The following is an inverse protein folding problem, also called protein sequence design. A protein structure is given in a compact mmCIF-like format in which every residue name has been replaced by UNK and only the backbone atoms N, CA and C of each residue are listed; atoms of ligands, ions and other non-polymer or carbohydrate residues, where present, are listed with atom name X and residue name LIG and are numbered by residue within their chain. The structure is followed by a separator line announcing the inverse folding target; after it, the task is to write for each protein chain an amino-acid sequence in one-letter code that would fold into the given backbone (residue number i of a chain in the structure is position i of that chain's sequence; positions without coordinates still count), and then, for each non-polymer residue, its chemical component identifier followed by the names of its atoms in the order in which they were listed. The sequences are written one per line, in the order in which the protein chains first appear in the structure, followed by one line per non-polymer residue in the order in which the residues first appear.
data_IF_988561973620
#
_entry.id   IF_988561973620
#
_cell.length_a   1.000
_cell.length_b   1.000
_cell.length_c   1.000
_cell.angle_alpha   90.00
_cell.angle_beta   90.00
_cell.angle_gamma   90.00
#
_symmetry.space_group_name_H-M   'P 1'
#
loop_
_entity.id
_entity.type
_entity.pdbx_description
1 polymer ?
#
# COMPACT_ATOMS: atom_id res chain seq x y z
N UNK A 1 -18.34 13.37 9.39
CA UNK A 1 -17.11 12.95 10.26
C UNK A 1 -16.14 14.09 10.11
N UNK A 2 -14.99 14.67 10.97
CA UNK A 2 -14.38 15.64 10.98
C UNK A 2 -13.17 15.18 11.49
N UNK A 3 -12.28 15.20 10.24
CA UNK A 3 -11.12 14.52 10.64
C UNK A 3 -9.76 16.24 11.32
N UNK A 4 -10.69 16.98 11.74
CA UNK A 4 -10.39 18.26 12.16
C UNK A 4 -9.34 18.98 11.43
N UNK A 5 -9.66 18.93 9.97
CA UNK A 5 -9.11 19.46 8.90
C UNK A 5 -10.08 20.76 8.48
N UNK A 6 -9.28 22.01 8.17
CA UNK A 6 -10.04 22.78 7.86
C UNK A 6 -9.76 22.53 5.87
N UNK A 7 -11.25 23.45 5.33
CA UNK A 7 -11.11 22.44 4.46
C UNK A 7 -10.02 23.40 2.92
N UNK A 8 -8.99 22.44 2.63
CA UNK A 8 -7.99 23.13 1.89
C UNK A 8 -7.77 22.32 0.54
N UNK A 9 -7.95 22.72 -0.08
CA UNK A 9 -7.91 21.89 -1.69
C UNK A 9 -6.96 21.24 -2.19
N UNK A 10 -5.77 20.82 -1.14
CA UNK A 10 -4.90 19.97 -1.25
C UNK A 10 -5.02 18.64 -0.19
N UNK A 11 -6.19 18.65 0.59
CA UNK A 11 -5.97 18.02 1.80
C UNK A 11 -7.23 16.91 0.72
N UNK A 12 -6.25 15.17 1.00
CA UNK A 12 -7.36 14.20 -0.08
C UNK A 12 -7.18 13.04 1.39
N UNK A 13 -8.13 12.07 1.26
CA UNK A 13 -8.31 10.85 1.56
C UNK A 13 -7.78 9.92 0.56
N UNK A 14 -7.02 9.82 0.41
CA UNK A 14 -6.25 8.26 -0.26
C UNK A 14 -6.99 7.00 -0.15
N UNK A 15 -7.01 6.22 0.70
CA UNK A 15 -7.66 5.11 1.20
C UNK A 15 -8.38 5.15 3.01
N UNK A 16 -8.72 4.00 3.14
CA UNK A 16 -9.40 3.44 4.41
C UNK A 16 -9.63 2.17 4.38
N UNK A 17 -9.23 1.85 5.69
CA UNK A 17 -9.30 0.60 6.00
C UNK A 17 -9.81 0.67 7.08
N UNK A 18 -10.30 -0.64 7.90
CA UNK A 18 -11.17 -1.34 8.81
C UNK A 18 -9.93 -2.56 9.42
N UNK A 19 -10.20 -1.99 10.62
CA UNK A 19 -9.85 -3.45 11.52
C UNK A 19 -10.44 -4.24 11.51
N UNK A 20 -9.92 -5.80 11.00
CA UNK A 20 -10.83 -6.73 10.38
C UNK A 20 -11.74 -7.67 11.94
N UNK A 21 -11.49 -7.21 12.97
CA UNK A 21 -11.89 -7.79 14.51
C UNK A 21 -12.89 -6.66 14.83
N UNK A 22 -12.58 -5.19 14.81
CA UNK A 22 -12.85 -4.48 15.74
C UNK A 22 -13.30 -3.07 14.54
N UNK A 23 -14.63 -3.67 14.14
CA UNK A 23 -15.54 -1.96 13.91
C UNK A 23 -15.68 -1.16 14.03
N UNK A 24 -15.07 -0.35 15.06
CA UNK A 24 -15.01 0.64 15.70
C UNK A 24 -13.25 1.71 15.54
N UNK A 25 -12.07 0.71 14.84
CA UNK A 25 -10.89 0.89 14.67
C UNK A 25 -10.81 1.00 13.10
N UNK A 26 -10.72 2.67 13.03
CA UNK A 26 -9.98 2.53 11.42
C UNK A 26 -9.26 2.92 11.50
N UNK A 27 -8.15 3.11 9.93
CA UNK A 27 -7.26 4.03 9.73
C UNK A 27 -7.55 4.45 8.20
N UNK A 28 -7.01 5.96 8.12
CA UNK A 28 -7.32 6.34 7.01
C UNK A 28 -5.95 6.91 6.58
N UNK A 29 -5.64 6.68 5.25
CA UNK A 29 -4.23 7.49 4.52
C UNK A 29 -4.62 8.60 4.05
N UNK A 30 -3.78 9.74 4.38
CA UNK A 30 -4.13 10.94 3.92
C UNK A 30 -2.88 11.52 3.57
N UNK A 31 -3.14 12.80 2.70
CA UNK A 31 -2.29 13.92 2.19
C UNK A 31 -1.10 13.91 3.21
N UNK A 32 -1.67 14.23 5.04
CA UNK A 32 -1.56 15.02 5.85
C UNK A 32 -1.15 14.23 6.68
N UNK A 33 -0.81 12.56 6.52
CA UNK A 33 -0.55 11.69 7.10
C UNK A 33 -1.40 10.29 7.27
N UNK A 34 -1.24 9.14 8.58
CA UNK A 34 -2.22 8.54 8.67
C UNK A 34 -2.71 8.57 10.11
N UNK A 35 -4.08 8.83 10.08
CA UNK A 35 -5.06 8.47 11.11
C UNK A 35 -5.67 7.73 11.22
N UNK A 36 -5.98 7.32 12.81
CA UNK A 36 -6.46 6.44 13.40
C UNK A 36 -7.57 7.07 13.89
N UNK A 37 -8.95 5.83 14.14
CA UNK A 37 -9.99 6.15 14.54
C UNK A 37 -9.89 4.93 15.91
N UNK A 38 -10.44 4.90 17.14
CA UNK A 38 -11.61 3.33 17.74
C UNK A 38 -12.79 3.70 18.42
N UNK A 39 -13.54 4.72 17.97
CA UNK A 39 -14.78 5.00 17.88
C UNK A 39 -15.38 5.11 17.08
N UNK A 40 -15.31 4.50 15.61
CA UNK A 40 -16.37 4.57 14.75
C UNK A 40 -16.14 5.91 13.67
N UNK A 41 -14.94 6.67 13.99
CA UNK A 41 -14.62 7.88 13.06
C UNK A 41 -15.40 8.96 13.73
N UNK A 42 -15.70 9.05 14.93
CA UNK A 42 -16.30 9.84 15.79
C UNK A 42 -14.81 11.20 16.11
N UNK A 43 -14.05 10.25 16.75
CA UNK A 43 -12.89 11.14 16.54
C UNK A 43 -11.20 10.39 16.22
N UNK A 44 -10.45 11.15 15.53
CA UNK A 44 -9.03 10.45 14.62
C UNK A 44 -8.12 11.30 15.40
N UNK A 45 -6.92 10.69 15.30
CA UNK A 45 -5.73 10.75 15.96
C UNK A 45 -4.47 10.46 14.61
N UNK A 46 -3.33 11.23 14.70
CA UNK A 46 -2.22 11.37 13.80
C UNK A 46 -1.52 10.37 14.53
N UNK A 47 -0.99 9.11 13.52
CA UNK A 47 -0.25 8.13 13.94
C UNK A 47 1.06 7.68 12.89
N UNK A 48 1.20 8.58 11.95
CA UNK A 48 2.43 8.65 10.84
C UNK A 48 2.30 9.95 10.29
N UNK A 49 3.33 10.63 11.04
CA UNK A 49 3.50 12.39 10.71
C UNK A 49 4.30 12.03 9.39
N UNK A 50 3.62 11.83 7.88
CA UNK A 50 4.61 12.04 6.85
C UNK A 50 3.99 12.26 6.06
N UNK A 51 3.86 13.05 4.66
CA UNK A 51 3.07 14.07 4.04
C UNK A 51 3.20 12.45 2.91
N UNK A 52 2.01 12.68 2.04
CA UNK A 52 1.04 11.54 1.10
C UNK A 52 1.29 10.22 1.44
N UNK A 53 0.29 9.70 2.46
CA UNK A 53 0.52 8.65 2.74
C UNK A 53 -0.51 8.39 1.82
N UNK A 54 -0.81 7.42 1.17
CA UNK A 54 -1.55 6.91 -0.24
C UNK A 54 -1.89 5.68 0.46
N UNK A 55 -1.54 4.47 0.93
CA UNK A 55 -2.47 3.63 0.78
C UNK A 55 -1.93 2.87 1.82
N UNK A 56 -2.85 2.50 2.58
CA UNK A 56 -3.00 1.47 3.90
C UNK A 56 -3.41 -0.47 3.97
N UNK A 57 -2.54 -0.81 4.33
CA UNK A 57 -2.90 -2.53 4.12
C UNK A 57 -3.05 -2.69 5.98
N UNK A 58 -3.97 -3.55 6.31
CA UNK A 58 -3.97 -4.26 7.82
C UNK A 58 -3.95 -5.47 7.26
N UNK A 59 -2.89 -5.90 8.14
CA UNK A 59 -2.60 -7.69 7.76
C UNK A 59 -4.26 -8.23 8.46
N UNK A 60 -5.02 -9.29 7.21
CA UNK A 60 -6.02 -9.62 7.91
C UNK A 60 -6.16 -10.85 9.08
N UNK A 61 -5.09 -11.37 9.23
CA UNK A 61 -4.87 -12.52 10.52
C UNK A 61 -4.11 -11.94 11.29
N UNK A 62 -3.26 -10.66 11.56
CA UNK A 62 -2.59 -10.48 12.32
C UNK A 62 -2.86 -8.55 12.29
N UNK A 63 -4.16 -8.27 12.58
CA UNK A 63 -4.54 -6.50 12.29
C UNK A 63 -3.60 -5.85 13.30
N UNK A 64 -2.18 -6.23 14.25
CA UNK A 64 -1.71 -5.37 14.78
C UNK A 64 -0.48 -4.79 13.99
N UNK A 65 -0.33 -5.63 12.83
CA UNK A 65 0.69 -5.73 11.52
C UNK A 65 -0.12 -4.61 10.56
N UNK A 66 -0.01 -3.64 10.61
CA UNK A 66 -0.22 -2.80 9.26
C UNK A 66 1.11 -2.16 8.55
N UNK A 67 0.50 -1.89 7.01
CA UNK A 67 1.66 -1.35 6.34
C UNK A 67 1.19 -0.26 5.62
N UNK A 68 1.81 0.45 5.23
CA UNK A 68 1.52 2.41 5.02
C UNK A 68 2.43 2.58 3.47
N UNK A 69 1.80 2.88 2.52
CA UNK A 69 3.01 3.33 1.58
C UNK A 69 2.63 4.57 1.35
N UNK A 70 4.11 5.73 1.54
CA UNK A 70 3.83 6.97 1.69
C UNK A 70 4.84 7.25 0.40
N UNK A 71 4.38 8.35 -0.21
CA UNK A 71 5.37 9.53 -1.18
C UNK A 71 4.68 9.04 -2.50
N UNK A 72 4.58 10.39 -2.76
CA UNK A 72 4.02 10.65 -4.80
C UNK A 72 5.15 12.09 -5.32
N UNK A 73 5.40 11.93 -5.98
CA UNK A 73 6.06 13.16 -6.70
C UNK A 73 7.46 14.36 -5.76
N UNK A 74 6.92 15.14 -5.07
CA UNK A 74 7.70 15.66 -3.94
C UNK A 74 7.69 15.49 -2.86
N UNK A 75 7.45 14.44 -2.24
CA UNK A 75 7.18 14.07 -0.65
C UNK A 75 8.44 13.60 -0.38
N UNK A 76 8.59 14.04 1.04
CA UNK A 76 10.28 14.00 1.97
C UNK A 76 9.78 12.35 2.41
N UNK A 77 10.58 11.31 2.98
CA UNK A 77 10.40 10.10 3.57
C UNK A 77 9.96 9.31 3.20
N UNK A 78 10.01 9.39 1.57
CA UNK A 78 9.20 8.06 0.52
C UNK A 78 9.59 6.56 1.34
N UNK A 79 8.28 6.18 1.23
CA UNK A 79 8.71 4.57 1.80
C UNK A 79 7.46 3.66 1.57
N UNK A 80 8.29 2.61 2.34
CA UNK A 80 6.78 1.37 2.91
C UNK A 80 7.42 1.89 4.52
N UNK A 81 6.31 1.64 5.27
CA UNK A 81 6.14 1.67 6.78
C UNK A 81 5.83 0.60 7.05
N UNK A 82 6.35 -0.49 7.91
CA UNK A 82 5.55 -0.98 8.86
C UNK A 82 5.12 -0.65 10.46
N UNK A 83 4.03 -0.83 10.76
CA UNK A 83 3.73 -1.40 12.42
C UNK A 83 3.35 -2.46 12.87
N UNK A 84 3.93 -2.63 13.76
CA UNK A 84 3.27 -4.19 14.54
C UNK A 84 2.47 -3.76 15.82
N UNK A 85 2.15 -2.91 16.14
CA UNK A 85 1.24 -2.56 17.39
C UNK A 85 -0.08 -1.58 17.32
N UNK A 86 -0.70 -2.24 15.81
CA UNK A 86 -1.92 -1.32 15.87
C UNK A 86 -1.63 0.43 15.31
N UNK A 87 -0.28 0.43 14.48
CA UNK A 87 -0.64 2.05 13.98
C UNK A 87 0.28 2.58 15.22
N UNK A 88 0.15 2.52 16.30
CA UNK A 88 0.78 3.24 16.70
C UNK A 88 2.52 3.86 16.93
N UNK A 89 3.06 3.28 16.72
CA UNK A 89 4.37 2.91 16.30
C UNK A 89 4.94 2.47 14.33
N UNK A 90 5.77 3.40 13.79
CA UNK A 90 6.34 3.09 11.94
C UNK A 90 7.18 3.03 12.48
N UNK A 91 8.00 1.94 11.26
CA UNK A 91 9.26 1.49 10.86
C UNK A 91 9.29 1.82 9.23
N UNK A 92 10.32 2.19 9.07
CA UNK A 92 10.69 2.38 7.47
C UNK A 92 11.38 1.00 6.84
N UNK A 93 10.78 0.00 5.66
CA UNK A 93 11.22 -1.13 6.00
C UNK A 93 12.25 -0.85 4.45
N UNK A 94 13.27 -1.18 4.48
CA UNK A 94 14.32 -1.05 3.61
C UNK A 94 15.39 -2.09 2.88
N UNK A 95 14.74 -3.91 4.00
CA UNK A 95 15.80 -4.89 3.61
C UNK A 95 15.39 -5.48 2.03
N UNK A 96 15.88 -5.75 1.63
CA UNK A 96 15.74 -6.10 -0.21
C UNK A 96 14.54 -5.14 -0.76
N UNK A 97 14.58 -4.02 -0.37
CA UNK A 97 13.70 -2.95 -1.20
C UNK A 97 14.73 -1.90 -1.51
N UNK A 98 14.66 -1.20 -3.19
CA UNK A 98 15.15 0.17 -3.95
C UNK A 98 15.09 0.66 -2.59
N UNK A 99 16.28 1.76 -2.97
CA UNK A 99 16.43 3.49 -2.24
C UNK A 99 14.78 3.96 -2.87
N UNK A 100 14.38 4.85 -1.85
CA UNK A 100 13.22 5.43 -1.83
C UNK A 100 13.31 6.54 -2.66
N UNK A 101 13.99 6.91 -3.67
CA UNK A 101 14.15 8.04 -4.83
C UNK A 101 12.69 8.02 -5.73
N UNK A 102 11.76 7.25 -5.38
CA UNK A 102 10.48 6.76 -7.05
C UNK A 102 9.88 8.26 -6.45
N UNK A 103 8.84 8.58 -7.52
CA UNK A 103 8.13 9.53 -7.61
C UNK A 103 6.33 9.80 -8.34
N UNK A 104 6.49 8.16 -7.84
CA UNK A 104 5.30 7.54 -7.73
C UNK A 104 4.68 7.03 -6.41
N UNK A 105 3.93 5.89 -6.82
CA UNK A 105 3.10 5.69 -5.73
C UNK A 105 3.27 4.39 -4.98
N UNK A 106 3.42 3.77 -3.76
CA UNK A 106 3.68 2.71 -3.02
C UNK A 106 2.35 1.91 -2.97
N UNK A 107 1.67 0.81 -3.49
CA UNK A 107 1.08 -0.01 -3.45
C UNK A 107 1.57 -1.56 -2.92
N UNK A 108 0.53 -1.46 -1.64
CA UNK A 108 0.59 -3.05 -0.57
C UNK A 108 -0.60 -3.68 -0.83
N UNK A 109 -0.46 -4.94 -0.20
CA UNK A 109 -1.56 -5.99 0.17
C UNK A 109 -1.00 -7.13 0.84
N UNK A 110 -1.54 -7.51 1.26
CA UNK A 110 -1.11 -8.89 1.96
C UNK A 110 -2.26 -10.10 1.88
N UNK A 111 -1.61 -11.19 2.21
CA UNK A 111 -2.37 -12.79 2.06
C UNK A 111 -3.28 -13.00 3.11
N UNK A 112 -4.39 -12.52 2.83
CA UNK A 112 -5.72 -13.23 3.54
C UNK A 112 -5.47 -14.78 4.43
N UNK A 113 -4.79 -14.88 3.61
CA UNK A 113 -4.64 -16.75 4.54
C UNK A 113 -3.28 -16.85 5.09
N UNK A 114 -2.15 -16.31 4.66
CA UNK A 114 -0.91 -16.32 5.00
C UNK A 114 -0.33 -14.66 6.03
N UNK A 115 -0.30 -14.56 7.05
CA UNK A 115 0.03 -13.24 7.81
C UNK A 115 1.73 -12.70 7.13
N UNK A 116 2.60 -13.57 7.18
CA UNK A 116 3.40 -13.33 6.47
C UNK A 116 4.06 -13.38 4.76
N UNK A 117 3.12 -13.58 4.41
CA UNK A 117 3.16 -12.97 2.81
C UNK A 117 2.75 -12.03 2.21
N UNK A 118 3.31 -10.64 1.99
CA UNK A 118 3.00 -9.25 1.59
C UNK A 118 3.53 -8.96 0.00
N UNK A 119 2.96 -8.40 -0.46
CA UNK A 119 3.40 -7.86 -2.06
C UNK A 119 3.29 -6.26 -2.10
N UNK A 120 4.25 -5.71 -2.54
CA UNK A 120 4.15 -4.20 -2.61
C UNK A 120 4.87 -4.07 -3.74
N UNK A 121 4.02 -3.00 -4.65
CA UNK A 121 4.60 -2.19 -5.97
C UNK A 121 5.07 -1.05 -5.59
N UNK A 122 6.18 -0.59 -5.95
CA UNK A 122 6.86 0.72 -5.97
C UNK A 122 6.89 1.00 -7.54
N UNK A 123 6.54 2.68 -7.36
CA UNK A 123 6.02 3.29 -9.07
C UNK A 123 7.14 4.58 -8.91
N UNK A 124 7.66 4.47 -10.16
CA UNK A 124 7.79 6.32 -10.38
C UNK A 124 6.30 6.88 -11.53
N UNK A 125 6.40 8.11 -11.54
CA UNK A 125 5.67 8.76 -12.61
C UNK A 125 4.69 8.41 -13.25
N UNK A 126 5.52 7.37 -13.75
CA UNK A 126 5.63 6.48 -15.46
C UNK A 126 5.91 5.21 -15.45
N UNK A 127 6.22 4.69 -14.92
CA UNK A 127 6.97 3.28 -14.82
C UNK A 127 6.65 2.41 -13.31
N UNK A 128 6.90 1.22 -13.33
CA UNK A 128 7.17 0.31 -11.65
C UNK A 128 8.57 0.51 -11.96
N UNK A 129 8.90 0.84 -10.78
CA UNK A 129 10.32 0.37 -10.16
C UNK A 129 10.61 -0.86 -9.97
N UNK A 130 9.37 -1.43 -9.41
CA UNK A 130 9.70 -3.21 -9.22
C UNK A 130 8.57 -3.28 -8.47
N UNK A 131 8.18 -4.66 -8.36
CA UNK A 131 7.37 -5.62 -7.61
C UNK A 131 7.86 -6.67 -6.50
N UNK A 132 8.02 -6.37 -5.38
CA UNK A 132 8.43 -6.85 -4.41
C UNK A 132 7.45 -7.90 -3.77
N UNK A 133 7.95 -9.14 -3.02
CA UNK A 133 7.25 -9.83 -2.14
C UNK A 133 8.14 -10.45 -1.09
N UNK A 134 7.69 -10.20 0.61
CA UNK A 134 8.15 -10.48 1.13
C UNK A 134 6.97 -12.25 1.38
N UNK A 135 7.62 -13.09 2.54
CA UNK A 135 7.36 -14.00 2.98
C UNK A 135 7.78 -14.01 4.66
N UNK A 136 8.40 -13.01 4.95
CA UNK A 136 8.21 -13.29 6.54
C UNK A 136 7.58 -12.15 7.45
N UNK A 137 6.38 -11.47 6.61
CA UNK A 137 5.49 -10.37 7.24
C UNK A 137 6.60 -9.20 6.99
N UNK A 138 7.39 -8.71 6.01
CA UNK A 138 8.10 -7.63 6.20
C UNK A 138 9.22 -7.39 6.44
N UNK A 139 10.00 -8.28 7.06
CA UNK A 139 11.19 -8.21 7.70
C UNK A 139 12.35 -8.23 6.56
N UNK A 140 12.20 -8.94 5.39
CA UNK A 140 12.45 -9.04 3.83
C UNK A 140 12.17 -9.24 2.85
N UNK A 141 12.59 -8.73 2.00
CA UNK A 141 11.78 -8.45 0.66
C UNK A 141 12.51 -8.83 -0.24
N UNK A 142 12.24 -9.45 -1.49
CA UNK A 142 12.80 -9.76 -3.40
C UNK A 142 11.83 -9.49 -3.91
N UNK A 143 12.55 -9.06 -5.56
CA UNK A 143 11.59 -8.48 -6.57
C UNK A 143 11.41 -10.28 -7.13
N UNK A 144 10.30 -9.77 -7.78
CA UNK A 144 9.18 -10.82 -8.15
C UNK A 144 9.51 -10.64 -9.50
N UNK A 145 8.78 -9.61 -10.55
CA UNK A 145 8.52 -9.47 -12.21
C UNK A 145 8.74 -7.96 -12.16
N UNK A 146 9.65 -7.79 -13.44
CA UNK A 146 9.70 -6.30 -14.15
C UNK A 146 8.55 -6.25 -14.58
N UNK A 147 7.48 -6.78 -14.92
CA UNK A 147 6.09 -6.30 -15.22
C UNK A 147 6.23 -4.73 -15.29
N UNK A 148 5.71 -3.44 -16.28
CA UNK A 148 5.48 -2.51 -16.14
C UNK A 148 3.73 -1.46 -15.81
N UNK A 149 3.49 -2.42 -14.34
CA UNK A 149 2.07 -2.02 -13.70
C UNK A 149 1.68 -0.87 -13.72
N UNK A 150 2.82 0.19 -13.39
CA UNK A 150 2.75 1.67 -13.48
C UNK A 150 2.71 2.62 -14.45
N UNK A 151 2.75 1.88 -15.79
CA UNK A 151 3.09 2.59 -17.30
C UNK A 151 1.63 3.60 -16.78
N UNK A 152 2.35 4.63 -17.20
CA UNK A 152 1.62 5.93 -17.96
C UNK A 152 1.06 6.60 -16.81
N UNK A 153 0.64 6.44 -15.50
CA UNK A 153 0.42 6.78 -14.13
C UNK A 153 0.53 6.41 -13.14
N UNK A 154 1.78 5.97 -13.02
CA UNK A 154 2.60 5.90 -11.59
C UNK A 154 2.36 5.99 -10.57
N UNK A 155 1.65 7.53 -10.60
CA UNK A 155 1.44 8.89 -9.13
C UNK A 155 -0.16 7.79 -9.10
N UNK A 156 -1.07 7.33 -9.98
CA UNK A 156 -2.54 7.24 -9.81
C UNK A 156 -3.06 6.08 -9.68
N UNK A 157 -2.23 4.98 -10.56
CA UNK A 157 -2.47 3.62 -10.51
C UNK A 157 -2.52 3.18 -9.23
N UNK A 158 -3.82 2.02 -9.17
CA UNK A 158 -3.53 1.61 -7.90
C UNK A 158 -4.64 0.77 -7.67
N UNK A 159 -3.97 -0.52 -7.45
CA UNK A 159 -4.64 -2.22 -7.38
C UNK A 159 -3.81 -3.13 -7.12
N UNK A 160 -3.96 -3.85 -5.83
CA UNK A 160 -3.28 -5.14 -5.42
C UNK A 160 -4.25 -6.04 -5.08
N UNK A 161 -3.78 -7.48 -5.57
CA UNK A 161 -5.20 -8.42 -4.90
C UNK A 161 -4.26 -9.35 -4.77
N UNK A 162 -4.14 -10.59 -3.70
CA UNK A 162 -3.80 -11.73 -3.70
C UNK A 162 -5.01 -12.05 -3.81
N UNK A 163 -5.78 -13.34 -4.65
CA UNK A 163 -6.57 -14.30 -4.66
C UNK A 163 -6.98 -15.24 -2.96
N UNK A 164 -8.09 -14.83 -2.73
CA UNK A 164 -8.33 -15.60 -1.08
C UNK A 164 -7.90 -17.16 -1.05
N UNK A 165 -8.63 -17.90 -2.24
CA UNK A 165 -8.31 -19.18 -2.17
C UNK A 165 -7.08 -19.47 -3.08
N UNK A 166 -7.01 -18.96 -3.59
CA UNK A 166 -5.09 -19.39 -4.48
C UNK A 166 -4.33 -18.38 -4.32
N UNK A 167 -3.47 -18.07 -3.32
CA UNK A 167 -2.12 -16.86 -3.45
C UNK A 167 -1.07 -17.03 -4.49
N UNK A 168 -1.71 -18.41 -5.54
CA UNK A 168 -0.62 -18.00 -6.31
C UNK A 168 -1.51 -16.70 -7.59
N UNK A 169 -2.71 -16.68 -7.74
CA UNK A 169 -3.45 -15.67 -8.19
C UNK A 169 -2.67 -14.46 -7.67
N UNK A 170 -2.57 -13.64 -8.33
CA UNK A 170 -2.45 -12.38 -8.24
C UNK A 170 -3.26 -11.05 -9.39
N UNK A 171 -3.45 -10.13 -8.78
CA UNK A 171 -3.75 -8.79 -9.68
C UNK A 171 -3.14 -7.66 -9.43
N UNK A 172 -2.82 -7.24 -10.31
CA UNK A 172 -2.16 -5.76 -10.16
C UNK A 172 -2.78 -5.08 -11.35
N UNK A 173 -3.36 -3.62 -10.65
CA UNK A 173 -4.46 -2.55 -11.70
C UNK A 173 -3.42 -1.58 -11.70
N UNK A 174 -3.38 -1.21 -12.54
CA UNK A 174 -2.64 0.16 -13.07
C UNK A 174 -3.87 0.78 -14.01
N UNK A 175 -3.19 1.51 -15.24
CA UNK A 175 -3.86 1.61 -16.43
C UNK A 175 -4.27 0.68 -17.15
N UNK A 176 -3.42 -0.47 -16.75
CA UNK A 176 -4.11 -1.65 -17.49
C UNK A 176 -3.93 -2.81 -16.41
N UNK A 177 -4.85 -3.89 -16.80
CA UNK A 177 -4.56 -5.07 -15.86
C UNK A 177 -3.61 -6.27 -15.80
N UNK A 178 -2.77 -6.62 -15.00
CA UNK A 178 -1.75 -8.15 -14.96
C UNK A 178 -2.69 -8.57 -14.03
N UNK A 179 -1.77 -9.91 -14.42
CA UNK A 179 -2.27 -11.54 -13.66
C UNK A 179 -1.28 -11.88 -13.35
N UNK A 180 -0.93 -12.54 -12.54
CA UNK A 180 -0.25 -13.70 -12.52
C UNK A 180 -1.06 -14.51 -12.29
N UNK A 181 -0.21 -15.87 -12.34
CA UNK A 181 -0.49 -17.49 -11.75
C UNK A 181 0.16 -18.36 -10.88
N UNK A 182 1.54 -17.93 -10.44
CA UNK A 182 2.26 -18.68 -10.69
C UNK A 182 3.26 -18.13 -9.04
N UNK A 183 2.17 -17.14 -8.27
CA UNK A 183 2.76 -16.29 -7.22
C UNK A 183 3.56 -15.53 -7.44
N UNK A 184 3.46 -14.57 -8.00
CA UNK A 184 4.01 -13.28 -8.96
C UNK A 184 5.32 -13.80 -9.54
N UNK A 185 5.77 -14.91 -9.98
CA UNK A 185 7.05 -15.07 -10.56
C UNK A 185 7.20 -14.79 -12.12
N UNK A 186 5.58 -14.71 -12.69
CA UNK A 186 5.69 -13.95 -14.37
C UNK A 186 4.19 -12.96 -13.60
N UNK A 187 3.68 -11.90 -14.45
CA UNK A 187 2.85 -10.79 -14.83
C UNK A 187 2.72 -10.96 -15.83
N UNK A 188 1.05 -11.11 -16.24
CA UNK A 188 1.21 -11.18 -17.98
C UNK A 188 -0.32 -10.47 -18.17
N UNK A 189 0.23 -9.43 -18.79
CA UNK A 189 -0.71 -8.03 -19.05
C UNK A 189 -2.01 -8.53 -19.51
N UNK A 190 -3.62 -8.34 -19.25
CA UNK A 190 -4.70 -9.11 -19.30
C UNK A 190 -5.35 -7.53 -20.27
N UNK A 191 -5.31 -6.36 -19.78
CA UNK A 191 -5.94 -5.51 -21.26
C UNK A 191 -4.64 -4.66 -21.59
N UNK A 192 -5.59 -4.01 -22.65
CA UNK A 192 -5.11 -3.18 -23.74
C UNK A 192 -5.67 -1.44 -23.55
N UNK A 193 -5.38 -0.43 -23.11
CA UNK A 193 -5.60 1.25 -23.60
C UNK A 193 -5.11 1.23 -24.43
N UNK A 194 -6.78 0.83 -25.43
CA UNK A 194 -6.57 1.95 -26.55
C UNK A 194 -7.28 3.79 -26.61
N UNK A 195 -6.55 4.19 -26.48
CA UNK A 195 -7.06 5.52 -25.86
C UNK A 195 -7.32 6.14 -27.69
#
# INVERSE_FOLDING_TARGET
INLNWTYQLNHCVWDIVFDPFNTEQLYAATTEGLYKTTNGGLYWSQRLDEFMVMDIEVNKLAPHVLFAGVGDLNSVNKGLYRSEDYGETWELMDNGLPPYTHDGRIMVTSNINNASEVITVIANAFSTVGIYKSTNGGDSWFELDDADVASYQGWYAKGALIHHENPNLILLGGVELFKSINGGNVFVQKTTYTG
#
